data_IF_085121508697
#
_entry.id   IF_085121508697
#
_cell.length_a   1.000
_cell.length_b   1.000
_cell.length_c   1.000
_cell.angle_alpha   90.00
_cell.angle_beta   90.00
_cell.angle_gamma   90.00
#
_symmetry.space_group_name_H-M   'P 1'
#
loop_
_entity.id
_entity.type
_entity.pdbx_description
1 polymer ?
#
# COMPACT_ATOMS: atom_id res chain seq x y z
N UNK A 1 2.71 -6.87 -17.72
CA UNK A 1 1.32 -6.54 -17.39
C UNK A 1 1.13 -7.79 -16.24
N UNK A 2 0.70 -7.13 -15.06
CA UNK A 2 -0.02 -7.69 -13.67
C UNK A 2 -1.30 -7.54 -13.57
N UNK A 3 -2.30 -8.86 -12.90
CA UNK A 3 -3.14 -8.28 -12.79
C UNK A 3 -3.30 -9.01 -10.76
N UNK A 4 -4.10 -8.44 -9.96
CA UNK A 4 -4.54 -8.89 -8.67
C UNK A 4 -6.20 -9.16 -8.79
N UNK A 5 -6.95 -10.21 -8.58
CA UNK A 5 -8.14 -10.47 -8.77
C UNK A 5 -8.83 -10.22 -6.96
N UNK A 6 -9.49 -9.84 -6.53
CA UNK A 6 -10.05 -9.37 -5.12
C UNK A 6 -10.97 -9.47 -4.61
N UNK A 7 -11.55 -10.78 -5.26
CA UNK A 7 -13.42 -10.83 -5.38
C UNK A 7 -13.97 -9.75 -5.98
N UNK A 8 -14.59 -8.62 -6.12
CA UNK A 8 -15.10 -7.46 -6.48
C UNK A 8 -14.55 -6.71 -7.41
N UNK A 9 -12.96 -6.52 -7.53
CA UNK A 9 -12.14 -5.61 -8.22
C UNK A 9 -11.19 -6.28 -8.52
N UNK A 10 -10.69 -5.77 -10.01
CA UNK A 10 -9.71 -6.33 -10.10
C UNK A 10 -8.78 -4.85 -10.52
N UNK A 11 -7.10 -5.55 -10.32
CA UNK A 11 -6.53 -4.05 -9.92
C UNK A 11 -5.54 -4.27 -10.93
N UNK A 12 -5.01 -3.82 -12.28
CA UNK A 12 -4.55 -4.10 -13.37
C UNK A 12 -3.07 -3.25 -13.37
N UNK A 13 -1.89 -3.31 -13.45
CA UNK A 13 -0.63 -2.48 -13.50
C UNK A 13 0.48 -3.10 -14.16
N UNK A 14 1.40 -1.68 -15.08
CA UNK A 14 2.58 -2.29 -15.95
C UNK A 14 3.37 -2.80 -14.73
N UNK A 15 4.03 -2.09 -13.78
CA UNK A 15 5.13 -2.27 -13.29
C UNK A 15 4.58 -2.61 -11.32
N UNK A 16 5.33 -3.42 -10.85
CA UNK A 16 5.68 -3.34 -9.18
C UNK A 16 7.05 -2.43 -8.86
N UNK A 17 6.54 -1.43 -8.17
CA UNK A 17 7.73 -0.84 -7.34
C UNK A 17 7.82 -1.45 -6.21
N UNK A 18 8.70 -2.37 -5.42
CA UNK A 18 8.98 -2.09 -3.55
C UNK A 18 9.87 -1.54 -3.61
N UNK A 19 9.16 -0.73 -2.29
CA UNK A 19 9.80 0.15 -1.83
C UNK A 19 10.90 -0.36 -0.49
N UNK A 20 12.42 -0.27 -1.00
CA UNK A 20 13.62 -1.06 -0.55
C UNK A 20 14.68 0.16 -0.21
N UNK A 21 15.14 -0.37 0.65
CA UNK A 21 16.61 0.70 1.17
C UNK A 21 17.57 0.71 0.34
N UNK A 22 18.42 1.71 -0.16
CA UNK A 22 19.36 1.66 -1.75
C UNK A 22 20.50 0.95 -1.73
N UNK A 23 20.99 0.70 -0.48
CA UNK A 23 22.17 -0.19 -0.35
C UNK A 23 21.96 -1.71 -0.19
N UNK A 24 20.99 -2.34 -0.44
CA UNK A 24 19.92 -3.38 -0.71
C UNK A 24 20.76 -4.51 1.05
N UNK A 25 21.25 -4.01 1.47
CA UNK A 25 21.03 -4.13 3.06
C UNK A 25 19.99 -3.13 3.50
N UNK A 26 19.56 -4.22 4.57
CA UNK A 26 18.39 -3.97 5.61
C UNK A 26 19.18 -3.34 6.39
N UNK A 27 19.95 -2.56 6.76
CA UNK A 27 19.76 -1.76 8.02
C UNK A 27 19.09 -0.85 8.16
N UNK A 28 17.94 -1.16 8.68
CA UNK A 28 17.02 -0.40 9.71
C UNK A 28 17.12 1.18 9.89
N UNK A 29 18.36 1.54 9.89
CA UNK A 29 18.18 2.80 10.42
C UNK A 29 19.01 3.67 9.06
N UNK A 30 18.96 3.08 7.58
CA UNK A 30 18.84 3.69 6.70
C UNK A 30 17.70 4.35 6.13
N UNK A 31 17.61 5.69 6.05
CA UNK A 31 16.39 6.59 5.26
C UNK A 31 15.82 6.46 4.04
N UNK A 32 17.12 5.79 3.39
CA UNK A 32 17.16 6.30 2.20
C UNK A 32 16.62 4.75 1.24
N UNK A 33 15.09 5.14 1.53
CA UNK A 33 13.97 3.80 0.84
C UNK A 33 13.88 4.33 -0.54
N UNK A 34 14.51 3.59 -1.75
CA UNK A 34 14.14 3.66 -3.26
C UNK A 34 13.27 2.88 -3.86
N UNK A 35 12.17 3.21 -4.63
CA UNK A 35 11.50 2.60 -5.26
C UNK A 35 12.09 1.72 -6.42
N UNK A 36 12.38 0.27 -6.56
CA UNK A 36 13.18 -0.37 -6.88
C UNK A 36 11.89 -1.01 -7.80
N UNK A 37 12.31 -1.49 -9.50
CA UNK A 37 11.64 -2.22 -10.05
C UNK A 37 11.81 -3.56 -9.82
N UNK A 38 11.19 -4.28 -9.76
CA UNK A 38 11.12 -5.93 -9.57
C UNK A 38 9.97 -6.34 -10.18
N UNK A 39 10.76 -7.92 -10.49
CA UNK A 39 9.38 -9.13 -11.05
C UNK A 39 9.22 -9.56 -9.70
N UNK A 40 7.34 -9.76 -10.10
CA UNK A 40 6.41 -9.86 -9.00
C UNK A 40 6.03 -11.08 -8.86
N UNK A 41 5.88 -12.85 -8.40
CA UNK A 41 4.71 -13.12 -8.26
C UNK A 41 3.74 -12.77 -7.37
N UNK A 42 2.22 -13.34 -8.16
CA UNK A 42 1.33 -13.02 -7.39
C UNK A 42 -0.09 -14.52 -7.10
N UNK A 43 -0.24 -14.20 -5.78
CA UNK A 43 -0.50 -15.29 -5.21
C UNK A 43 -1.94 -15.23 -5.31
N UNK A 44 -3.32 -15.53 -6.08
CA UNK A 44 -4.13 -15.50 -5.73
C UNK A 44 -4.94 -15.97 -4.26
N UNK A 45 -6.17 -15.32 -3.86
CA UNK A 45 -6.91 -15.70 -2.84
C UNK A 45 -8.42 -15.31 -2.88
N UNK A 46 -9.63 -15.94 -2.00
CA UNK A 46 -10.76 -15.39 -3.08
C UNK A 46 -11.06 -13.59 -2.84
N UNK A 47 -10.33 -13.23 -1.32
CA UNK A 47 -10.52 -11.84 -1.27
C UNK A 47 -9.58 -11.11 -1.03
N UNK A 48 -8.21 -11.76 -1.19
CA UNK A 48 -6.92 -11.05 -0.58
C UNK A 48 -5.78 -11.75 -2.13
N UNK A 49 -4.90 -10.80 -2.24
CA UNK A 49 -4.07 -11.50 -3.03
C UNK A 49 -2.38 -11.47 -2.13
N UNK A 50 -1.46 -12.18 -2.27
CA UNK A 50 -0.06 -11.93 -1.77
C UNK A 50 0.92 -11.97 -3.23
N UNK A 51 1.66 -10.76 -2.95
CA UNK A 51 3.08 -10.21 -4.11
C UNK A 51 3.76 -10.51 -3.40
N UNK A 52 4.48 -11.30 -3.78
CA UNK A 52 6.34 -11.77 -3.77
C UNK A 52 7.09 -11.00 -4.39
N UNK A 53 8.01 -10.51 -4.26
CA UNK A 53 9.36 -9.99 -5.24
C UNK A 53 9.88 -11.75 -5.19
N UNK A 54 9.79 -11.94 -6.41
CA UNK A 54 10.81 -13.04 -7.00
C UNK A 54 12.54 -12.98 -7.35
N UNK A 55 12.89 -11.63 -7.07
CA UNK A 55 14.53 -10.79 -7.67
C UNK A 55 15.14 -10.63 -6.05
N UNK A 56 16.02 -10.99 -6.22
CA UNK A 56 17.20 -10.36 -5.32
C UNK A 56 16.86 -10.73 -3.72
N UNK A 57 17.50 -9.89 -2.74
CA UNK A 57 17.31 -10.11 -1.99
C UNK A 57 15.64 -9.60 -1.01
N UNK A 58 14.98 -9.40 -2.02
CA UNK A 58 13.59 -8.89 -1.31
C UNK A 58 12.54 -10.22 -1.80
N UNK A 59 13.00 -11.41 -2.01
CA UNK A 59 12.70 -12.57 -1.92
C UNK A 59 11.94 -13.02 -0.70
N UNK A 60 13.15 -12.74 0.12
CA UNK A 60 12.70 -12.96 1.81
C UNK A 60 12.14 -12.06 2.74
N UNK A 61 11.58 -11.03 2.31
CA UNK A 61 10.88 -9.96 3.08
C UNK A 61 9.05 -10.70 3.29
N UNK A 62 9.04 -11.68 2.62
CA UNK A 62 7.74 -12.36 2.92
C UNK A 62 6.64 -11.47 2.20
N UNK A 63 5.31 -12.35 1.90
CA UNK A 63 4.43 -11.40 0.94
C UNK A 63 3.84 -10.21 1.56
N UNK A 64 3.47 -9.41 0.52
CA UNK A 64 2.82 -8.23 0.85
C UNK A 64 1.03 -8.18 0.56
N UNK A 65 0.40 -8.32 1.76
CA UNK A 65 -1.04 -8.92 1.43
C UNK A 65 -1.47 -7.88 0.72
N UNK A 66 -1.97 -7.82 -0.46
CA UNK A 66 -3.19 -6.81 -0.93
C UNK A 66 -5.02 -7.11 -0.58
N UNK A 67 -5.74 -6.55 -0.36
CA UNK A 67 -7.00 -6.83 0.11
C UNK A 67 -7.66 -5.83 0.37
N UNK A 68 -9.07 -6.14 -0.15
CA UNK A 68 -10.61 -5.25 0.31
C UNK A 68 -10.98 -5.59 1.81
N UNK A 69 -10.82 -3.73 2.03
CA UNK A 69 -10.48 -3.21 3.69
C UNK A 69 -12.11 -3.96 3.76
N UNK A 70 -12.26 -4.43 5.25
CA UNK A 70 -13.81 -5.27 5.95
C UNK A 70 -13.71 -4.20 7.42
N UNK A 71 -14.62 -3.71 7.83
CA UNK A 71 -16.10 -3.36 7.07
C UNK A 71 -16.11 -2.90 5.77
N UNK A 72 -16.31 -2.97 4.51
CA UNK A 72 -16.10 -1.94 3.40
C UNK A 72 -15.75 -0.29 3.25
N UNK A 73 -15.20 0.52 3.18
CA UNK A 73 -15.37 1.35 3.81
C UNK A 73 -15.16 2.21 2.05
N UNK A 74 -15.50 3.11 1.93
CA UNK A 74 -16.33 4.08 0.69
C UNK A 74 -15.97 5.17 0.30
N UNK A 75 -15.75 6.37 1.75
CA UNK A 75 -15.26 7.55 1.82
C UNK A 75 -13.77 8.06 2.20
N UNK A 76 -12.79 8.87 2.09
CA UNK A 76 -11.95 9.23 2.20
C UNK A 76 -11.51 9.21 3.87
N UNK A 77 -12.85 10.17 4.79
CA UNK A 77 -12.20 10.13 6.07
C UNK A 77 -12.28 8.73 6.76
N UNK A 78 -12.41 7.59 6.48
CA UNK A 78 -13.24 6.46 7.08
C UNK A 78 -11.64 5.70 7.04
N UNK A 79 -11.28 5.92 5.49
CA UNK A 79 -10.04 5.23 5.30
C UNK A 79 -8.38 5.90 6.03
N UNK A 80 -8.67 7.44 6.52
CA UNK A 80 -7.93 7.71 7.08
C UNK A 80 -8.09 7.65 8.47
N UNK A 81 -9.16 7.39 8.98
CA UNK A 81 -9.54 6.66 10.03
C UNK A 81 -8.95 5.33 10.37
N UNK A 82 -9.24 4.44 9.22
CA UNK A 82 -8.39 3.35 9.21
C UNK A 82 -7.50 3.31 9.60
N UNK A 83 -6.32 3.85 8.89
CA UNK A 83 -5.16 3.81 8.91
C UNK A 83 -4.65 4.37 10.40
N UNK A 84 -4.66 5.83 10.50
CA UNK A 84 -4.58 5.98 11.80
C UNK A 84 -5.51 4.55 13.40
N UNK A 85 -6.08 4.55 13.22
CA UNK A 85 -6.41 3.31 14.64
C UNK A 85 -5.00 2.05 14.71
N UNK A 86 -4.74 2.13 13.40
CA UNK A 86 -3.16 1.51 13.38
C UNK A 86 -2.35 1.52 14.81
N UNK A 87 -2.12 3.45 14.96
CA UNK A 87 -1.01 3.86 15.28
C UNK A 87 -1.47 3.70 16.48
N UNK A 88 -0.31 3.28 17.73
CA UNK A 88 -0.66 3.87 18.96
C UNK A 88 -0.45 5.61 19.16
N UNK A 89 -1.61 6.13 19.52
CA UNK A 89 -2.26 7.61 19.19
C UNK A 89 -2.07 7.99 20.66
N UNK A 90 -1.59 7.53 22.01
CA UNK A 90 -1.12 7.50 23.12
C UNK A 90 0.18 8.66 22.83
N UNK A 91 0.23 10.13 23.18
CA UNK A 91 0.92 11.61 23.48
C UNK A 91 1.25 11.80 21.88
N UNK A 92 0.73 11.19 20.88
CA UNK A 92 0.48 12.22 20.10
C UNK A 92 -0.40 12.80 19.49
N UNK A 93 -0.36 14.05 19.03
CA UNK A 93 -1.62 15.16 18.94
C UNK A 93 -2.33 14.90 17.38
N UNK A 94 -3.45 15.39 17.32
CA UNK A 94 -4.73 14.99 16.37
C UNK A 94 -3.82 15.50 14.96
N UNK A 95 -3.21 16.41 15.25
CA UNK A 95 -2.54 17.36 14.01
C UNK A 95 -1.42 16.54 13.72
N UNK A 96 -0.65 15.93 14.32
CA UNK A 96 0.65 15.38 14.14
C UNK A 96 0.28 13.84 13.22
N UNK A 97 -0.43 13.46 13.75
CA UNK A 97 -1.60 12.03 13.19
C UNK A 97 -1.78 12.63 11.21
N UNK A 98 -2.36 13.83 11.36
CA UNK A 98 -3.23 14.04 10.13
C UNK A 98 -1.97 14.78 8.94
N UNK A 99 -1.10 14.70 9.26
CA UNK A 99 0.43 15.36 8.79
C UNK A 99 1.17 14.15 8.38
N UNK A 100 0.58 13.41 8.71
CA UNK A 100 1.36 11.90 8.51
C UNK A 100 0.38 11.70 7.37
N UNK A 101 -0.56 11.57 7.15
CA UNK A 101 -1.19 11.00 6.25
C UNK A 101 -1.39 12.16 4.87
N UNK A 102 -1.14 11.42 3.48
CA UNK A 102 -1.59 12.48 2.43
C UNK A 102 -2.55 11.76 1.45
N UNK A 103 -3.28 12.51 0.47
CA UNK A 103 -4.16 12.02 0.22
C UNK A 103 -3.17 12.45 -1.58
N UNK A 104 -3.28 11.64 -2.79
CA UNK A 104 -3.27 11.91 -4.11
C UNK A 104 -4.58 11.22 -5.02
N UNK A 105 -5.15 12.27 -5.58
CA UNK A 105 -5.87 12.01 -6.39
C UNK A 105 -5.13 11.70 -8.01
N UNK A 106 -5.94 10.37 -8.40
CA UNK A 106 -5.49 9.67 -10.05
C UNK A 106 -6.90 9.43 -10.58
N UNK A 107 -6.55 9.14 -11.96
CA UNK A 107 -8.14 8.68 -13.10
C UNK A 107 -9.08 7.59 -12.26
N UNK A 108 -8.39 6.93 -11.45
CA UNK A 108 -9.15 5.54 -10.98
C UNK A 108 -9.67 5.91 -9.59
N UNK A 109 -9.17 6.95 -9.09
CA UNK A 109 -9.93 7.46 -7.59
C UNK A 109 -8.43 7.89 -6.91
N UNK A 110 -9.15 7.96 -5.38
CA UNK A 110 -7.64 8.02 -4.91
C UNK A 110 -6.20 7.17 -4.28
N UNK A 111 -5.44 7.52 -3.84
CA UNK A 111 -4.25 7.37 -3.05
C UNK A 111 -3.95 7.66 -1.38
N UNK A 112 -4.55 7.27 -0.85
CA UNK A 112 -4.45 7.37 1.22
C UNK A 112 -3.10 6.97 1.37
N UNK A 113 -2.31 7.79 1.58
CA UNK A 113 -0.91 7.13 2.28
C UNK A 113 -0.33 7.42 3.32
N UNK A 114 -0.04 6.39 4.02
CA UNK A 114 0.39 6.79 5.91
C UNK A 114 1.73 7.01 6.35
N UNK A 115 2.75 7.67 6.33
CA UNK A 115 3.67 7.50 6.73
C UNK A 115 4.22 7.52 8.25
N UNK A 116 4.41 6.36 8.50
CA UNK A 116 4.68 6.23 9.86
C UNK A 116 6.11 6.58 10.31
N UNK A 117 7.16 6.61 9.81
CA UNK A 117 8.27 7.38 10.00
C UNK A 117 7.79 9.03 10.76
N UNK A 118 6.99 9.83 10.26
CA UNK A 118 6.71 10.94 10.59
C UNK A 118 5.94 10.93 11.75
N UNK A 119 5.60 9.80 12.47
CA UNK A 119 4.60 9.52 13.35
C UNK A 119 5.80 8.94 14.67
N UNK A 120 7.27 8.55 14.32
CA UNK A 120 8.16 8.44 14.96
C UNK A 120 8.29 6.84 14.90
N UNK A 121 7.77 5.82 14.59
CA UNK A 121 8.18 3.89 14.48
C UNK A 121 8.93 4.14 13.16
N UNK A 122 9.50 3.22 13.96
CA UNK A 122 10.29 2.56 13.67
C UNK A 122 10.61 0.71 13.11
N UNK A 123 10.53 -0.01 12.11
CA UNK A 123 11.42 0.64 11.03
C UNK A 123 10.24 1.44 10.67
N UNK A 124 10.16 2.40 9.94
CA UNK A 124 9.27 3.59 9.77
C UNK A 124 8.46 3.10 8.11
N UNK A 125 8.50 4.00 7.57
CA UNK A 125 7.84 3.60 6.21
C UNK A 125 6.38 3.84 5.42
N UNK A 126 5.92 3.52 4.13
CA UNK A 126 4.39 4.56 3.79
C UNK A 126 3.83 3.45 3.29
N UNK A 127 2.80 3.42 4.26
CA UNK A 127 1.44 2.66 3.96
C UNK A 127 0.85 2.82 2.87
N UNK A 128 0.00 2.23 1.86
CA UNK A 128 -1.05 3.01 1.04
C UNK A 128 -2.06 2.14 1.36
N UNK A 129 -3.34 2.81 0.80
CA UNK A 129 -4.52 2.46 0.67
C UNK A 129 -5.06 3.25 -0.71
N UNK A 130 -5.61 2.20 -1.33
CA UNK A 130 -6.70 2.49 -2.51
C UNK A 130 -7.95 3.00 -2.36
N UNK A 131 -8.37 4.08 -2.34
CA UNK A 131 -10.14 4.44 -2.82
C UNK A 131 -10.30 4.76 -4.13
N UNK A 132 -10.77 3.20 -5.17
CA UNK A 132 -11.67 3.94 -5.74
C UNK A 132 -12.57 4.31 -6.37
N UNK A 133 -13.08 5.12 -7.63
CA UNK A 133 -14.08 5.97 -7.58
C UNK A 133 -15.78 5.40 -7.30
N UNK A 134 -15.42 3.74 -7.88
CA UNK A 134 -16.77 2.73 -8.27
C UNK A 134 -16.58 1.56 -6.93
N UNK A 135 -15.85 1.36 -6.18
CA UNK A 135 -15.60 0.74 -5.43
C UNK A 135 -14.81 1.04 -4.15
N UNK A 136 -15.19 -0.33 -3.12
CA UNK A 136 -14.34 -0.13 -1.55
C UNK A 136 -12.91 -0.20 -1.42
N UNK A 137 -12.21 0.48 -0.29
CA UNK A 137 -11.25 0.68 -0.06
C UNK A 137 -10.51 -0.44 -0.09
N UNK A 138 -9.29 -0.57 -0.63
CA UNK A 138 -8.27 -1.26 -0.70
C UNK A 138 -7.04 -0.96 0.03
N UNK A 139 -6.47 -1.94 1.04
CA UNK A 139 -5.67 -2.54 1.74
C UNK A 139 -4.24 -2.33 1.30
N UNK A 140 -3.38 -1.88 0.20
CA UNK A 140 -1.70 -2.12 -0.31
C UNK A 140 -0.67 -2.84 0.92
N UNK A 141 -0.73 -2.22 1.96
CA UNK A 141 -0.20 -2.37 3.31
C UNK A 141 1.30 -1.42 2.57
N UNK A 142 2.68 -1.80 2.53
CA UNK A 142 3.60 -1.31 2.13
C UNK A 142 4.06 -1.33 0.44
N UNK A 143 3.13 -2.23 0.11
CA UNK A 143 3.48 -2.56 -1.38
C UNK A 143 3.08 -0.89 -1.90
N UNK A 144 3.91 -0.89 -2.97
CA UNK A 144 3.89 0.33 -4.13
C UNK A 144 3.71 -0.20 -5.67
N UNK A 145 2.22 0.33 -6.25
CA UNK A 145 2.29 0.07 -7.80
C UNK A 145 3.31 1.21 -8.16
N UNK A 146 2.69 1.03 -9.88
CA UNK A 146 2.55 2.05 -10.75
C UNK A 146 1.36 2.87 -10.50
N UNK A 147 1.12 3.93 -10.23
CA UNK A 147 -0.23 4.59 -9.36
C UNK A 147 -0.39 5.06 -10.86
N UNK A 148 0.37 5.72 -11.72
CA UNK A 148 -0.02 6.52 -13.19
C UNK A 148 -0.33 5.11 -14.14
N UNK A 149 0.09 4.28 -13.79
CA UNK A 149 -0.85 2.79 -14.98
C UNK A 149 -1.47 2.12 -14.15
N UNK A 150 -1.67 1.96 -13.09
CA UNK A 150 -3.06 1.70 -12.16
C UNK A 150 -4.29 1.31 -12.78
N UNK A 151 -4.89 0.87 -13.17
CA UNK A 151 -6.38 0.24 -13.34
C UNK A 151 -7.11 -0.61 -12.57
N UNK A 152 -8.51 -0.15 -12.24
CA UNK A 152 -9.00 -0.58 -11.44
C UNK A 152 -10.75 -1.25 -12.04
N UNK A 153 -10.59 -2.22 -12.50
CA UNK A 153 -12.27 -2.84 -13.12
C UNK A 153 -12.92 -3.75 -12.51
N UNK A 154 -14.34 -3.68 -12.27
CA UNK A 154 -14.80 -4.82 -11.57
C UNK A 154 -14.45 -5.50 -11.51
N UNK A 155 -14.19 -7.10 -11.17
CA UNK A 155 -15.01 -8.69 -11.19
C UNK A 155 -15.88 -9.20 -11.83
N UNK A 156 -15.18 -9.58 -12.92
CA UNK A 156 -16.91 -10.46 -14.10
C UNK A 156 -17.31 -11.53 -13.06
#
# INVERSE_FOLDING_TARGET
MYSIALGLLTLDFGAALISAPSNGDYDWMNEDWSHIRQEIAVIQGETSAKVIGVTGRFAEKGPHVVEILLPHIFVENEVVEHLLAKADSSGLGKTKLREAVRTTCFSWGKLVSLNWSKLGYAPGGTEYCILPIDGPAISMGFLRLDWAGLRIRPSS
#
